data_IF_046805213924
#
_entry.id   IF_046805213924
#
_cell.length_a   1.000
_cell.length_b   1.000
_cell.length_c   1.000
_cell.angle_alpha   90.00
_cell.angle_beta   90.00
_cell.angle_gamma   90.00
#
_symmetry.space_group_name_H-M   'P 1'
#
loop_
_entity.id
_entity.type
_entity.pdbx_description
1 polymer ?
#
# COMPACT_ATOMS: atom_id res chain seq x y z
N UNK A 1 -1.57 12.00 -4.67
CA UNK A 1 -1.16 11.90 -5.64
C UNK A 1 -1.59 10.67 -6.15
N UNK A 2 -2.41 10.07 -6.90
CA UNK A 2 -2.25 8.05 -7.07
C UNK A 2 -1.07 7.86 -8.12
N UNK A 3 -0.57 6.96 -7.50
CA UNK A 3 0.47 6.42 -8.23
C UNK A 3 -0.02 5.36 -9.63
N UNK A 4 0.97 5.56 -10.64
CA UNK A 4 0.89 4.77 -12.01
C UNK A 4 1.64 3.51 -11.91
N UNK A 5 1.16 2.73 -13.11
CA UNK A 5 1.89 1.46 -13.29
C UNK A 5 3.23 1.35 -14.09
N UNK A 6 3.75 2.69 -14.34
CA UNK A 6 5.20 3.33 -14.61
C UNK A 6 5.69 3.76 -13.85
N UNK A 7 5.12 4.21 -12.50
CA UNK A 7 6.55 4.93 -11.38
C UNK A 7 6.29 3.81 -11.08
N UNK A 8 5.73 2.61 -10.72
CA UNK A 8 5.52 1.51 -9.37
C UNK A 8 6.51 0.44 -10.09
N UNK A 9 6.73 0.66 -11.41
CA UNK A 9 7.79 -0.86 -12.28
C UNK A 9 8.79 0.35 -11.63
N UNK A 10 9.36 1.26 -12.02
CA UNK A 10 10.63 1.94 -12.05
C UNK A 10 10.56 2.40 -10.94
N UNK A 11 10.25 2.67 -9.82
CA UNK A 11 10.51 2.95 -8.74
C UNK A 11 11.82 2.24 -7.75
N UNK A 12 12.46 2.81 -7.60
CA UNK A 12 13.63 1.93 -6.74
C UNK A 12 14.17 2.69 -5.48
N UNK A 13 14.57 2.17 -4.44
CA UNK A 13 15.21 2.68 -3.31
C UNK A 13 16.26 2.07 -2.99
N UNK A 14 17.63 3.15 -2.74
CA UNK A 14 18.72 2.31 -1.86
C UNK A 14 18.60 1.72 -0.40
N UNK A 15 17.77 2.95 0.20
CA UNK A 15 17.52 3.07 2.00
C UNK A 15 17.00 1.62 2.46
N UNK A 16 17.57 1.06 3.96
CA UNK A 16 17.43 0.03 4.12
C UNK A 16 15.81 0.28 4.63
N UNK A 17 15.38 0.78 5.35
CA UNK A 17 13.91 1.32 5.85
C UNK A 17 12.67 1.60 4.71
N UNK A 18 13.62 1.95 3.46
CA UNK A 18 12.61 1.75 2.74
C UNK A 18 11.99 3.52 2.21
N UNK A 19 11.45 3.72 1.12
CA UNK A 19 10.52 4.65 0.76
C UNK A 19 9.10 4.67 0.43
N UNK A 20 8.22 5.33 1.13
CA UNK A 20 7.13 4.71 0.96
C UNK A 20 6.63 6.10 0.04
N UNK A 21 5.36 5.50 -1.10
CA UNK A 21 4.92 6.27 -2.10
C UNK A 21 3.56 5.97 -1.98
N UNK A 22 2.51 7.28 -1.51
CA UNK A 22 1.36 7.11 -1.43
C UNK A 22 0.51 7.06 -2.61
N UNK A 23 -0.44 6.31 -2.62
CA UNK A 23 -1.39 6.26 -3.52
C UNK A 23 -3.15 6.27 -3.17
N UNK A 24 -3.01 6.95 -1.97
CA UNK A 24 -4.54 7.15 -1.60
C UNK A 24 -4.95 6.45 -0.46
N UNK A 25 -6.18 6.89 0.19
CA UNK A 25 -6.74 6.56 1.09
C UNK A 25 -6.03 5.22 2.40
N UNK A 26 -4.81 5.87 2.59
CA UNK A 26 -4.03 5.01 3.44
C UNK A 26 -3.04 4.02 3.28
N UNK A 27 -3.57 3.46 1.44
CA UNK A 27 -2.17 2.99 0.91
C UNK A 27 -1.18 3.70 0.37
N UNK A 28 -0.11 2.74 0.54
CA UNK A 28 0.97 2.94 -0.56
C UNK A 28 1.78 1.93 -0.90
N UNK A 29 2.83 2.28 -1.71
CA UNK A 29 3.80 1.43 -1.95
C UNK A 29 5.29 1.48 -1.14
N UNK A 30 5.85 0.28 -0.87
CA UNK A 30 6.90 0.70 0.06
C UNK A 30 7.87 0.14 -0.36
N UNK A 31 9.10 0.74 -1.08
CA UNK A 31 9.99 0.11 -1.68
C UNK A 31 10.93 0.35 -0.86
N UNK A 32 11.84 -1.17 -1.10
CA UNK A 32 13.02 -1.40 -0.18
C UNK A 32 14.21 -1.73 -1.62
N UNK A 33 15.40 -2.12 -0.86
CA UNK A 33 16.07 -2.65 -2.04
C UNK A 33 16.07 -4.06 -2.20
N UNK A 34 14.95 -4.64 -1.25
CA UNK A 34 14.55 -6.04 -1.15
C UNK A 34 13.33 -6.49 -1.81
N UNK A 35 12.62 -5.54 -2.44
CA UNK A 35 11.57 -5.56 -3.08
C UNK A 35 10.41 -4.24 -2.87
N UNK A 36 9.19 -4.26 -3.46
CA UNK A 36 8.23 -3.47 -3.56
C UNK A 36 6.93 -4.45 -2.88
N UNK A 37 5.93 -3.36 -1.71
CA UNK A 37 5.20 -4.01 -0.70
C UNK A 37 3.97 -3.03 -0.59
N UNK A 38 2.92 -3.58 -1.43
CA UNK A 38 1.54 -2.62 -0.66
C UNK A 38 1.30 -2.57 0.36
N UNK A 39 0.52 -1.72 1.09
CA UNK A 39 0.52 -1.66 2.17
C UNK A 39 -0.82 -0.60 2.67
N UNK A 40 -1.25 -0.79 3.88
CA UNK A 40 -2.53 0.16 3.57
C UNK A 40 -2.56 0.69 5.54
N UNK A 41 -2.18 1.29 5.69
CA UNK A 41 -2.73 1.83 7.32
C UNK A 41 -3.96 2.23 6.94
N UNK A 42 -4.32 1.56 8.35
CA UNK A 42 -6.06 1.88 8.55
C UNK A 42 -5.84 2.31 10.46
N UNK A 43 -6.98 2.48 10.94
CA UNK A 43 -7.67 2.25 12.17
C UNK A 43 -8.38 1.78 12.11
N UNK A 44 -8.64 0.81 13.53
CA UNK A 44 -9.68 -0.11 13.83
C UNK A 44 -9.28 0.24 15.77
N UNK A 45 -10.44 0.10 16.15
CA UNK A 45 -10.63 0.49 17.28
C UNK A 45 -9.87 1.61 17.98
N UNK A 46 -9.59 2.58 17.36
CA UNK A 46 -8.53 3.66 17.54
C UNK A 46 -7.52 3.46 17.28
N UNK A 47 -7.12 2.13 17.41
CA UNK A 47 -5.20 1.66 17.81
C UNK A 47 -5.24 1.88 15.33
N UNK A 48 -3.65 2.42 15.56
CA UNK A 48 -3.68 2.69 13.79
C UNK A 48 -2.93 0.84 13.62
N UNK A 49 -2.80 0.61 12.44
CA UNK A 49 -2.61 -0.78 12.23
C UNK A 49 -2.23 -0.96 10.36
N UNK A 50 -1.02 -1.65 10.02
CA UNK A 50 -1.16 -1.77 9.03
C UNK A 50 -1.22 -3.31 8.10
N UNK A 51 -2.37 -3.25 6.82
CA UNK A 51 -2.58 -4.44 6.35
C UNK A 51 -1.36 -4.19 5.46
N UNK A 52 -0.90 -5.58 5.04
CA UNK A 52 -0.34 -6.02 3.81
C UNK A 52 -1.40 -6.24 2.92
N UNK A 53 -1.08 -5.80 1.54
CA UNK A 53 -2.11 -6.11 0.37
C UNK A 53 -1.85 -6.41 -0.66
N UNK A 54 -0.06 -6.87 -0.47
CA UNK A 54 1.04 -7.95 -1.35
C UNK A 54 2.08 -7.50 -1.91
N UNK A 55 2.55 -8.03 -2.77
CA UNK A 55 4.16 -7.59 -2.98
C UNK A 55 4.45 -7.61 -4.91
N UNK A 56 4.31 -6.86 -4.92
CA UNK A 56 4.90 -6.43 -6.65
C UNK A 56 6.00 -7.07 -7.21
N UNK A 57 6.00 -7.88 -8.32
CA UNK A 57 4.84 -7.53 -9.19
C UNK A 57 3.20 -8.51 -9.44
N UNK A 58 4.09 -9.64 -8.40
CA UNK A 58 2.64 -10.34 -8.37
C UNK A 58 1.32 -10.16 -7.98
N UNK A 59 1.28 -8.89 -7.56
CA UNK A 59 0.13 -7.74 -7.35
C UNK A 59 0.65 -6.35 -7.74
N UNK A 60 -0.26 -6.37 -8.52
CA UNK A 60 -0.08 -5.54 -9.23
C UNK A 60 -0.79 -3.92 -8.86
N UNK A 61 -0.83 -2.70 -9.29
CA UNK A 61 -1.41 -1.42 -8.69
C UNK A 61 -2.66 -1.80 -8.61
N UNK A 62 -3.43 -2.00 -9.86
CA UNK A 62 -5.24 -2.37 -9.37
C UNK A 62 -5.55 -3.28 -8.58
N UNK A 63 -4.85 -4.45 -8.87
CA UNK A 63 -4.79 -5.50 -7.48
C UNK A 63 -5.19 -5.13 -6.29
N UNK A 64 -3.57 -4.41 -5.60
CA UNK A 64 -3.65 -3.67 -4.65
C UNK A 64 -4.30 -2.71 -4.41
N UNK A 65 -5.47 -2.08 -5.36
CA UNK A 65 -6.75 -1.25 -5.33
C UNK A 65 -7.93 -1.63 -4.99
N UNK A 66 -7.99 -3.13 -5.38
CA UNK A 66 -9.15 -3.89 -5.12
C UNK A 66 -9.54 -4.24 -3.86
N UNK A 67 -8.22 -4.80 -3.46
CA UNK A 67 -7.72 -5.74 -1.96
C UNK A 67 -7.83 -4.11 -0.96
N UNK A 68 -7.51 -3.13 -1.38
CA UNK A 68 -8.29 -2.11 -0.18
C UNK A 68 -9.04 -1.80 -0.35
N UNK A 69 -10.06 -1.77 -0.95
CA UNK A 69 -11.44 -1.49 -1.46
C UNK A 69 -12.26 -2.68 -0.53
N UNK A 70 -12.13 -4.05 -0.96
CA UNK A 70 -12.33 -4.86 0.31
C UNK A 70 -12.09 -4.93 1.50
N UNK A 71 -10.56 -4.50 2.25
CA UNK A 71 -10.32 -4.18 3.21
C UNK A 71 -11.16 -3.35 4.36
N UNK A 72 -12.17 -1.97 3.46
CA UNK A 72 -12.25 -0.86 3.82
C UNK A 72 -13.96 -1.36 4.01
N UNK A 73 -14.95 -2.00 3.54
CA UNK A 73 -15.95 -2.52 3.34
C UNK A 73 -15.87 -3.44 4.73
N UNK A 74 -14.91 -4.52 5.16
CA UNK A 74 -14.97 -4.96 6.31
C UNK A 74 -14.45 -4.55 7.52
N UNK A 75 -13.79 -3.41 7.30
CA UNK A 75 -13.57 -2.37 8.35
C UNK A 75 -14.11 -1.34 8.84
N UNK A 76 -15.65 -1.75 9.20
CA UNK A 76 -16.73 -0.29 9.99
C UNK A 76 -15.18 0.61 10.43
N UNK A 77 -15.55 2.06 9.40
CA UNK A 77 -14.94 3.07 9.91
C UNK A 77 -16.12 3.55 11.36
N UNK A 78 -16.12 2.84 12.97
CA UNK A 78 -17.10 3.17 13.90
C UNK A 78 -16.36 4.94 13.83
N UNK A 79 -17.37 5.89 13.77
CA UNK A 79 -17.51 6.90 13.78
C UNK A 79 -18.16 7.44 15.09
#
# INVERSE_FOLDING_TARGET
MALTDTFVRNAKSAKPAGEKHADGDGMYLLVTPTGKYWRLDYRFLEKRKTLALGVYPATSLAKARARRAEARVLAPTEY
#
